data_IF_433091250456
#
_entry.id   IF_433091250456
#
_cell.length_a   1.000
_cell.length_b   1.000
_cell.length_c   1.000
_cell.angle_alpha   90.00
_cell.angle_beta   90.00
_cell.angle_gamma   90.00
#
_symmetry.space_group_name_H-M   'P 1'
#
loop_
_entity.id
_entity.type
_entity.pdbx_description
1 polymer ?
#
# COMPACT_ATOMS: atom_id res chain seq x y z
N UNK A 1 4.28 -8.49 10.90
CA UNK A 1 5.17 -7.42 10.83
C UNK A 1 4.19 -6.13 10.41
N UNK A 2 3.42 -5.43 11.21
CA UNK A 2 2.70 -4.22 10.59
C UNK A 2 3.41 -3.03 10.35
N UNK A 3 3.00 -2.76 8.89
CA UNK A 3 3.69 -2.31 7.81
C UNK A 3 3.61 -0.56 8.37
N UNK A 4 4.50 -0.11 9.07
CA UNK A 4 4.57 1.47 9.11
C UNK A 4 4.51 2.33 7.82
N UNK A 5 3.13 2.53 7.72
CA UNK A 5 2.89 3.58 6.42
C UNK A 5 3.47 5.09 6.94
N UNK A 6 4.17 5.20 5.89
CA UNK A 6 5.72 6.44 5.77
C UNK A 6 4.91 7.12 5.07
N UNK A 7 4.18 8.98 5.58
CA UNK A 7 3.36 9.48 4.86
C UNK A 7 4.20 10.36 4.04
N UNK A 8 3.53 11.07 2.69
CA UNK A 8 4.21 11.24 1.47
C UNK A 8 4.42 12.99 2.07
N UNK A 9 5.63 13.16 2.21
CA UNK A 9 6.50 14.34 3.14
C UNK A 9 6.26 15.49 1.42
N UNK A 10 6.92 16.79 1.47
CA UNK A 10 6.90 17.69 1.03
C UNK A 10 8.09 17.63 -0.39
N UNK A 11 9.21 16.87 0.40
CA UNK A 11 10.29 16.40 -0.02
C UNK A 11 10.23 15.15 -1.28
N UNK A 12 9.19 14.18 -0.98
CA UNK A 12 8.22 13.79 -1.60
C UNK A 12 8.07 13.78 -2.61
N UNK A 13 7.04 14.96 -2.63
CA UNK A 13 6.19 15.80 -3.32
C UNK A 13 7.03 16.44 -4.43
N UNK A 14 8.10 17.20 -4.13
CA UNK A 14 8.92 17.51 -4.51
C UNK A 14 10.09 16.84 -5.56
N UNK A 15 10.31 15.59 -4.79
CA UNK A 15 10.70 14.61 -6.22
C UNK A 15 9.63 14.62 -7.37
N UNK A 16 8.70 14.11 -7.16
CA UNK A 16 7.61 13.84 -7.90
C UNK A 16 7.66 14.56 -9.03
N UNK A 17 7.25 16.29 -8.77
CA UNK A 17 6.77 17.29 -9.33
C UNK A 17 7.69 17.23 -9.88
N UNK A 18 8.95 16.67 -10.41
CA UNK A 18 10.12 16.81 -10.71
C UNK A 18 9.56 16.29 -12.62
N UNK A 19 8.73 14.83 -12.40
CA UNK A 19 8.29 14.61 -13.23
C UNK A 19 7.20 14.56 -14.12
N UNK A 20 6.76 15.70 -13.36
CA UNK A 20 5.07 16.24 -13.37
C UNK A 20 4.85 17.01 -14.28
N UNK A 21 4.25 17.31 -15.05
CA UNK A 21 3.98 18.91 -16.31
C UNK A 21 3.39 19.50 -15.13
N UNK A 22 2.20 19.53 -14.62
CA UNK A 22 1.81 20.53 -13.64
C UNK A 22 2.24 20.20 -12.24
N UNK A 23 1.64 20.92 -11.00
CA UNK A 23 1.84 20.54 -9.86
C UNK A 23 1.24 19.30 -9.05
N UNK A 24 1.56 18.41 -8.45
CA UNK A 24 0.13 17.62 -7.81
C UNK A 24 0.83 17.71 -6.53
N UNK A 25 -0.27 17.56 -5.66
CA UNK A 25 -0.44 17.76 -4.30
C UNK A 25 -0.50 16.13 -3.85
N UNK A 26 -0.34 15.94 -2.68
CA UNK A 26 -0.76 14.80 -1.71
C UNK A 26 -1.52 14.04 -2.20
N UNK A 27 -2.79 14.41 -2.18
CA UNK A 27 -3.55 13.90 -2.26
C UNK A 27 -3.93 12.88 -3.69
N UNK A 28 -3.73 13.65 -4.78
CA UNK A 28 -3.68 13.54 -5.92
C UNK A 28 -2.72 11.88 -6.25
N UNK A 29 -1.90 11.42 -5.83
CA UNK A 29 -0.79 10.65 -5.82
C UNK A 29 -0.82 9.08 -4.81
N UNK A 30 -0.35 8.15 -5.60
CA UNK A 30 -0.95 6.93 -4.89
C UNK A 30 0.71 6.63 -4.39
N UNK A 31 1.78 6.80 -3.56
CA UNK A 31 3.18 6.42 -3.69
C UNK A 31 3.24 4.90 -3.11
N UNK A 32 4.29 3.95 -3.12
CA UNK A 32 5.07 2.82 -3.34
C UNK A 32 5.89 2.68 -3.18
N UNK A 33 6.65 1.75 -2.81
CA UNK A 33 7.78 1.12 -3.23
C UNK A 33 8.29 -0.20 -3.33
N UNK A 34 8.79 -0.34 -4.49
CA UNK A 34 8.87 -1.77 -5.48
C UNK A 34 10.28 -2.43 -5.29
N UNK A 35 10.49 -3.66 -4.89
CA UNK A 35 12.12 -4.29 -5.47
C UNK A 35 12.17 -4.26 -6.68
N UNK A 36 12.86 -3.79 -7.48
CA UNK A 36 12.84 -4.02 -8.79
C UNK A 36 13.54 -5.19 -9.53
N UNK A 37 15.16 -5.22 -9.03
CA UNK A 37 15.76 -6.24 -8.93
C UNK A 37 16.67 -6.27 -7.98
N UNK A 38 17.60 -7.64 -8.11
CA UNK A 38 18.77 -7.86 -6.67
C UNK A 38 19.77 -8.67 -7.57
N UNK A 39 20.81 -9.17 -6.75
CA UNK A 39 21.87 -9.78 -6.77
C UNK A 39 22.14 -11.14 -6.91
N UNK A 40 21.06 -11.31 -6.43
CA UNK A 40 20.38 -13.13 -6.19
C UNK A 40 20.62 -13.67 -7.68
N UNK A 41 20.48 -15.06 -7.76
CA UNK A 41 20.32 -15.88 -8.95
C UNK A 41 18.97 -15.56 -9.55
N UNK A 42 18.24 -15.91 -10.52
CA UNK A 42 16.88 -15.72 -10.76
C UNK A 42 16.58 -16.86 -11.41
N UNK A 43 15.47 -17.13 -11.65
CA UNK A 43 14.90 -18.21 -12.39
C UNK A 43 15.44 -18.73 -14.09
N UNK A 44 16.10 -17.67 -14.30
CA UNK A 44 16.48 -17.49 -15.79
C UNK A 44 18.15 -17.99 -15.60
N UNK A 45 18.41 -17.92 -14.22
CA UNK A 45 20.02 -18.43 -14.05
C UNK A 45 21.07 -17.21 -14.65
N UNK A 46 20.32 -15.61 -14.22
CA UNK A 46 20.73 -14.57 -14.48
C UNK A 46 21.12 -13.88 -13.12
N UNK A 47 21.73 -13.01 -13.22
CA UNK A 47 21.85 -12.18 -11.92
C UNK A 47 22.70 -10.71 -12.15
N UNK A 48 22.22 -9.44 -11.32
CA UNK A 48 23.05 -8.46 -11.29
C UNK A 48 23.98 -8.50 -11.14
N UNK A 49 24.99 -7.93 -11.51
CA UNK A 49 26.26 -7.17 -10.50
C UNK A 49 25.96 -6.26 -9.53
N UNK A 50 26.76 -5.96 -8.81
CA UNK A 50 26.51 -4.71 -8.03
C UNK A 50 26.85 -3.51 -8.19
N UNK A 51 27.95 -3.60 -9.12
CA UNK A 51 28.04 -2.11 -10.00
C UNK A 51 26.91 -1.97 -11.04
N UNK A 52 26.25 -3.24 -11.31
CA UNK A 52 25.03 -2.86 -12.21
C UNK A 52 23.91 -2.05 -11.66
N UNK A 53 23.70 -3.15 -10.33
CA UNK A 53 22.40 -2.13 -9.18
C UNK A 53 23.00 -0.63 -8.81
N UNK A 54 23.90 -0.14 -8.75
CA UNK A 54 24.31 1.31 -8.55
C UNK A 54 23.86 1.81 -10.30
N UNK A 55 24.20 1.65 -11.11
CA UNK A 55 24.10 2.35 -12.40
C UNK A 55 22.41 2.25 -12.83
N UNK A 56 22.23 0.78 -12.71
CA UNK A 56 20.31 0.84 -13.05
C UNK A 56 19.25 1.81 -11.64
N UNK A 57 20.39 2.28 -10.70
CA UNK A 57 19.55 3.02 -10.10
C UNK A 57 19.57 4.68 -10.89
N UNK A 58 20.54 4.62 -11.13
CA UNK A 58 20.59 6.10 -11.76
C UNK A 58 19.42 6.40 -12.94
N UNK A 59 19.27 4.98 -13.92
CA UNK A 59 18.93 4.59 -14.99
C UNK A 59 17.24 4.62 -14.58
N UNK A 60 17.06 4.02 -13.79
CA UNK A 60 15.26 3.91 -13.57
C UNK A 60 14.61 5.12 -12.82
N UNK A 61 14.96 5.75 -12.45
CA UNK A 61 14.74 7.61 -11.80
C UNK A 61 14.25 7.84 -13.82
N UNK A 62 12.43 8.08 -13.12
CA UNK A 62 11.88 8.47 -13.80
C UNK A 62 11.25 7.36 -15.27
N UNK A 63 11.23 6.58 -14.82
CA UNK A 63 11.07 5.43 -15.66
C UNK A 63 9.69 4.81 -15.49
N UNK A 64 8.40 4.56 -16.47
CA UNK A 64 7.35 4.04 -16.56
C UNK A 64 7.43 2.99 -15.68
N UNK A 65 6.37 2.74 -15.01
CA UNK A 65 5.37 1.51 -14.94
C UNK A 65 4.69 1.09 -15.92
N UNK A 66 4.40 -0.19 -16.10
CA UNK A 66 3.74 -0.63 -17.48
C UNK A 66 3.10 -2.12 -16.86
N UNK A 67 2.08 -2.98 -18.06
CA UNK A 67 2.21 -4.30 -17.76
C UNK A 67 2.50 -5.14 -18.91
N UNK A 68 3.33 -6.61 -18.10
CA UNK A 68 3.81 -7.63 -19.46
C UNK A 68 4.47 -6.98 -20.37
N UNK A 69 5.60 -6.47 -19.63
CA UNK A 69 6.64 -5.92 -21.02
C UNK A 69 6.08 -5.23 -22.41
N UNK A 70 4.66 -4.49 -22.30
CA UNK A 70 3.77 -3.98 -23.40
C UNK A 70 4.23 -2.94 -23.62
N UNK A 71 5.10 -2.60 -24.57
CA UNK A 71 5.48 -1.52 -24.46
C UNK A 71 4.90 -0.26 -25.26
N UNK A 72 3.09 -0.19 -25.12
CA UNK A 72 2.30 0.18 -25.45
C UNK A 72 2.22 1.50 -24.48
N UNK A 73 1.95 2.64 -25.06
CA UNK A 73 1.57 3.94 -24.27
C UNK A 73 0.28 3.32 -23.22
N UNK A 74 -0.71 3.22 -24.17
CA UNK A 74 -1.89 3.07 -23.20
C UNK A 74 -1.48 1.60 -21.73
N UNK A 75 -0.42 1.04 -21.87
CA UNK A 75 -0.23 0.55 -20.28
C UNK A 75 0.39 1.50 -19.36
N UNK A 76 0.90 2.75 -19.49
CA UNK A 76 1.86 3.51 -18.68
C UNK A 76 0.48 3.88 -17.75
N UNK A 77 1.01 3.50 -16.40
CA UNK A 77 0.13 3.71 -15.16
C UNK A 77 0.96 4.37 -13.91
N UNK A 78 2.24 3.59 -13.86
CA UNK A 78 3.24 4.18 -12.77
C UNK A 78 4.64 5.05 -12.92
N UNK A 79 5.14 5.70 -12.19
CA UNK A 79 6.61 6.39 -12.52
C UNK A 79 7.20 6.38 -11.52
N UNK A 80 8.35 6.03 -11.47
CA UNK A 80 10.05 5.98 -10.50
C UNK A 80 9.94 7.87 -10.44
N UNK A 81 10.22 7.88 -9.07
CA UNK A 81 10.26 9.83 -8.68
C UNK A 81 11.69 9.56 -8.04
N UNK A 82 12.14 8.21 -7.56
CA UNK A 82 13.35 7.74 -6.75
C UNK A 82 13.58 6.36 -6.74
N UNK A 83 15.26 6.52 -6.31
CA UNK A 83 15.48 5.08 -6.59
C UNK A 83 16.80 4.66 -5.13
N UNK A 84 17.04 3.70 -4.20
CA UNK A 84 18.01 3.38 -4.07
C UNK A 84 18.62 2.05 -3.95
N UNK A 85 19.92 2.16 -4.00
CA UNK A 85 20.18 0.53 -3.69
C UNK A 85 20.57 0.08 -2.11
N UNK A 86 20.01 -0.76 -1.52
CA UNK A 86 19.54 -1.56 -0.48
C UNK A 86 20.36 -2.77 -0.29
N UNK A 87 22.12 -2.82 0.80
CA UNK A 87 21.98 -3.66 1.29
C UNK A 87 21.28 -4.25 2.79
N UNK A 88 21.66 -5.78 2.67
CA UNK A 88 20.46 -6.44 3.82
C UNK A 88 21.77 -7.18 4.77
N UNK A 89 22.00 -6.65 5.78
CA UNK A 89 23.25 -7.14 6.57
C UNK A 89 23.17 -8.66 6.95
N UNK A 90 21.87 -9.42 7.21
CA UNK A 90 21.78 -10.33 7.61
C UNK A 90 21.14 -11.58 6.60
N UNK A 91 21.08 -11.00 5.55
CA UNK A 91 20.97 -11.74 4.38
C UNK A 91 22.05 -12.43 3.01
N UNK A 92 22.23 -13.37 2.83
CA UNK A 92 23.39 -13.60 1.94
C UNK A 92 22.33 -14.20 0.37
N UNK A 93 22.79 -13.73 -0.69
CA UNK A 93 22.61 -14.99 -1.95
C UNK A 93 22.27 -16.32 -1.35
N UNK A 94 22.12 -17.12 -2.69
CA UNK A 94 22.43 -18.47 -2.48
C UNK A 94 23.93 -18.81 -2.89
N UNK A 95 24.74 -18.27 -2.92
CA UNK A 95 25.94 -18.54 -3.50
C UNK A 95 27.00 -17.90 -2.50
N UNK A 96 26.58 -17.06 -1.67
CA UNK A 96 27.21 -16.49 -0.51
C UNK A 96 27.72 -15.24 -0.71
N UNK A 97 27.42 -14.65 -1.13
CA UNK A 97 27.55 -13.13 -1.19
C UNK A 97 26.50 -12.64 -0.54
N UNK A 98 26.81 -10.80 -0.13
CA UNK A 98 25.60 -9.89 0.72
C UNK A 98 24.55 -9.94 -0.28
N UNK A 99 23.34 -9.85 0.27
CA UNK A 99 22.15 -9.37 -0.37
C UNK A 99 21.90 -8.16 -0.61
N UNK A 100 22.15 -7.90 -1.89
CA UNK A 100 21.79 -6.34 -2.46
C UNK A 100 20.43 -6.52 -3.37
N UNK A 101 19.32 -5.45 -3.16
CA UNK A 101 18.77 -5.02 -3.84
C UNK A 101 18.07 -3.51 -4.75
N UNK A 102 17.82 -2.95 -5.70
CA UNK A 102 17.61 -1.74 -6.05
C UNK A 102 15.83 -1.93 -5.93
N UNK A 103 15.74 -0.72 -4.73
CA UNK A 103 14.39 -0.40 -4.31
C UNK A 103 13.98 0.80 -5.24
N UNK A 104 13.14 0.93 -6.13
CA UNK A 104 12.63 2.08 -6.89
C UNK A 104 11.45 3.04 -5.85
N UNK A 105 10.93 3.93 -5.66
CA UNK A 105 10.08 4.68 -5.03
C UNK A 105 9.16 5.19 -6.48
N UNK A 106 7.99 4.52 -6.27
CA UNK A 106 7.16 5.24 -7.78
C UNK A 106 5.84 5.81 -6.97
N UNK A 107 4.96 6.44 -7.88
CA UNK A 107 3.29 7.06 -7.78
C UNK A 107 3.24 6.93 -8.60
N UNK A 108 1.53 7.00 -8.54
CA UNK A 108 0.74 6.93 -9.89
C UNK A 108 -0.53 7.95 -9.49
N UNK A 109 -0.93 8.59 -10.31
CA UNK A 109 -1.99 9.65 -10.49
C UNK A 109 -3.10 8.90 -9.81
N UNK A 110 -4.16 9.09 -9.07
CA UNK A 110 -5.18 8.80 -8.16
C UNK A 110 -6.34 9.81 -9.48
N UNK A 111 -6.69 8.79 -10.17
CA UNK A 111 -8.00 8.34 -11.10
C UNK A 111 -9.12 7.62 -11.43
N UNK A 112 -10.02 7.28 -11.71
CA UNK A 112 -11.16 6.89 -11.95
C UNK A 112 -10.74 5.38 -12.70
N UNK A 113 -9.59 5.45 -14.01
CA UNK A 113 -8.91 4.26 -14.13
C UNK A 113 -8.15 3.74 -13.27
N UNK A 114 -7.42 4.58 -13.09
CA UNK A 114 -5.86 3.54 -12.06
C UNK A 114 -7.05 3.00 -10.56
N UNK A 115 -8.45 3.63 -9.87
CA UNK A 115 -8.70 2.93 -9.00
C UNK A 115 -8.84 1.36 -8.33
N UNK A 116 -8.85 0.73 -9.45
CA UNK A 116 -8.89 -0.72 -9.42
C UNK A 116 -7.58 -1.21 -8.94
N UNK A 117 -6.76 -1.19 -10.12
CA UNK A 117 -5.19 -1.30 -9.77
C UNK A 117 -4.42 -1.02 -8.68
N UNK A 118 -5.13 0.44 -8.44
CA UNK A 118 -4.76 0.68 -6.43
C UNK A 118 -4.66 -0.51 -5.33
N UNK A 119 -6.48 -0.80 -5.66
CA UNK A 119 -7.30 -1.81 -4.82
C UNK A 119 -6.64 -3.02 -4.83
N UNK A 120 -6.19 -3.53 -6.22
CA UNK A 120 -5.55 -4.67 -6.26
C UNK A 120 -4.31 -4.81 -5.73
N UNK A 121 -3.14 -3.76 -6.25
CA UNK A 121 -2.05 -3.46 -5.34
C UNK A 121 -2.24 -3.33 -3.69
N UNK A 122 -2.96 -3.00 -3.14
CA UNK A 122 -3.34 -2.86 -1.86
C UNK A 122 -3.94 -4.39 -1.47
N UNK A 123 -4.84 -4.48 -2.04
CA UNK A 123 -5.22 -5.97 -1.67
C UNK A 123 -3.79 -7.51 -2.21
N UNK A 124 -2.68 -7.00 -2.55
CA UNK A 124 -1.57 -8.05 -3.07
C UNK A 124 -2.10 -8.53 -3.68
N UNK A 125 -3.05 -8.44 -4.92
CA UNK A 125 -3.41 -9.35 -5.92
C UNK A 125 -2.44 -9.24 -7.22
N UNK A 126 -1.59 -7.56 -7.47
CA UNK A 126 -0.79 -7.18 -8.01
C UNK A 126 0.21 -6.83 -7.73
N UNK A 127 1.27 -7.54 -7.76
CA UNK A 127 2.58 -6.98 -6.42
C UNK A 127 3.60 -7.59 -7.40
N UNK A 128 4.11 -8.69 -8.16
CA UNK A 128 4.79 -9.07 -8.87
C UNK A 128 5.14 -7.89 -9.57
N UNK A 129 6.68 -7.74 -9.98
CA UNK A 129 7.14 -7.10 -10.92
C UNK A 129 8.59 -7.48 -12.04
N UNK A 130 8.77 -7.05 -13.16
CA UNK A 130 10.05 -7.30 -13.69
C UNK A 130 10.44 -6.27 -14.37
N UNK A 131 12.07 -6.04 -14.37
CA UNK A 131 11.98 -5.03 -15.19
C UNK A 131 13.40 -4.91 -16.31
N UNK A 132 12.86 -4.48 -17.81
CA UNK A 132 13.47 -4.09 -18.89
C UNK A 132 14.61 -3.11 -19.12
N UNK A 133 15.65 -4.01 -19.23
CA UNK A 133 17.07 -3.02 -19.32
C UNK A 133 17.79 -4.04 -20.64
N UNK A 134 18.87 -3.15 -21.16
CA UNK A 134 20.22 -3.77 -21.61
C UNK A 134 20.98 -3.66 -21.08
N UNK A 135 21.95 -4.56 -21.28
CA UNK A 135 23.23 -4.86 -20.46
C UNK A 135 24.33 -5.04 -21.99
N UNK A 136 25.92 -4.24 -21.43
CA UNK A 136 27.20 -4.86 -22.07
C UNK A 136 27.58 -5.53 -22.08
N UNK A 137 27.99 -6.22 -20.70
CA UNK A 137 28.19 -7.93 -20.21
C UNK A 137 27.43 -8.77 -19.85
N UNK A 138 27.83 -9.83 -20.00
CA UNK A 138 27.16 -10.66 -19.81
C UNK A 138 27.88 -12.09 -19.35
N UNK A 139 28.42 -12.30 -18.13
CA UNK A 139 29.69 -13.13 -17.87
C UNK A 139 29.35 -14.35 -16.91
N UNK A 140 29.37 -15.40 -17.72
CA UNK A 140 29.74 -17.15 -17.25
C UNK A 140 30.41 -16.98 -15.64
N UNK A 141 29.54 -17.11 -14.75
CA UNK A 141 30.17 -17.74 -13.51
C UNK A 141 30.89 -18.63 -13.30
N UNK A 142 31.28 -19.80 -14.39
CA UNK A 142 32.20 -20.73 -14.53
C UNK A 142 33.55 -20.88 -14.86
N UNK A 143 33.47 -19.65 -16.37
CA UNK A 143 34.75 -19.22 -16.61
C UNK A 143 35.10 -18.12 -16.88
N UNK A 144 34.23 -17.17 -16.55
CA UNK A 144 34.44 -15.80 -16.65
C UNK A 144 34.20 -15.17 -18.32
N UNK A 145 34.23 -15.92 -19.18
CA UNK A 145 34.08 -15.51 -20.36
C UNK A 145 32.29 -14.64 -20.76
N UNK A 146 33.00 -13.61 -21.28
CA UNK A 146 32.01 -12.96 -21.97
C UNK A 146 31.18 -13.45 -23.38
N UNK A 147 29.83 -13.39 -22.69
CA UNK A 147 28.40 -13.92 -23.95
C UNK A 147 28.38 -12.87 -24.96
N UNK A 148 28.61 -11.52 -24.61
CA UNK A 148 28.56 -10.65 -25.51
C UNK A 148 30.00 -10.79 -26.65
N UNK A 149 30.96 -11.37 -26.15
CA UNK A 149 32.19 -11.57 -27.17
C UNK A 149 32.69 -12.68 -27.73
N UNK A 150 30.96 -13.35 -27.84
CA UNK A 150 31.44 -15.20 -28.42
C UNK A 150 30.89 -16.55 -27.38
N UNK A 151 30.80 -15.62 -25.70
CA UNK A 151 31.02 -16.34 -25.06
C UNK A 151 31.43 -17.77 -24.54
N UNK A 152 30.76 -18.91 -24.54
CA UNK A 152 31.75 -20.61 -23.97
C UNK A 152 30.62 -21.27 -23.78
N UNK A 153 30.89 -22.29 -24.03
CA UNK A 153 30.16 -23.85 -23.56
C UNK A 153 29.63 -24.07 -22.75
N UNK A 154 29.39 -23.07 -21.84
CA UNK A 154 28.63 -23.44 -20.61
C UNK A 154 27.17 -22.95 -20.82
N UNK A 155 26.26 -23.87 -19.93
CA UNK A 155 25.21 -23.88 -20.22
C UNK A 155 24.81 -23.43 -18.59
N UNK A 156 23.73 -22.58 -18.70
CA UNK A 156 22.95 -21.73 -17.98
C UNK A 156 21.99 -22.81 -17.08
N UNK A 157 22.25 -22.94 -16.10
CA UNK A 157 21.33 -24.23 -14.84
C UNK A 157 21.89 -25.58 -14.77
N UNK A 158 23.55 -25.79 -15.44
CA UNK A 158 24.17 -26.59 -15.19
C UNK A 158 24.75 -26.20 -14.64
N UNK A 159 25.22 -27.71 -13.83
CA UNK A 159 27.09 -27.87 -12.72
C UNK A 159 28.50 -28.00 -13.11
N UNK A 160 29.17 -27.28 -13.42
CA UNK A 160 30.54 -27.91 -13.81
C UNK A 160 31.64 -28.24 -12.60
N UNK A 161 31.72 -28.97 -12.19
CA UNK A 161 32.49 -29.02 -11.34
C UNK A 161 31.85 -28.48 -9.45
N UNK A 162 31.24 -29.16 -9.54
CA UNK A 162 30.16 -28.28 -8.07
C UNK A 162 29.76 -26.84 -8.65
N UNK A 163 29.91 -26.40 -9.22
CA UNK A 163 29.31 -24.74 -9.70
C UNK A 163 28.46 -24.75 -10.22
N UNK A 164 27.40 -23.93 -9.54
CA UNK A 164 26.27 -23.94 -10.86
C UNK A 164 25.85 -22.60 -11.72
N UNK A 165 26.17 -22.81 -13.22
CA UNK A 165 26.28 -22.19 -14.27
C UNK A 165 25.19 -20.75 -14.30
N UNK A 166 25.94 -20.06 -14.11
CA UNK A 166 24.92 -18.78 -14.04
C UNK A 166 25.33 -17.59 -14.80
N UNK A 167 24.30 -16.85 -15.46
CA UNK A 167 25.15 -15.53 -16.14
C UNK A 167 24.95 -14.15 -15.00
N UNK A 168 26.09 -13.04 -15.14
CA UNK A 168 25.95 -12.02 -14.22
C UNK A 168 25.86 -11.09 -15.43
N UNK A 169 25.03 -10.58 -15.42
CA UNK A 169 24.70 -8.54 -15.90
C UNK A 169 25.23 -7.86 -15.39
N UNK A 170 26.70 -7.09 -16.62
CA UNK A 170 26.77 -5.98 -15.94
C UNK A 170 27.34 -5.05 -17.14
N UNK A 171 27.27 -3.48 -16.30
CA UNK A 171 27.92 -2.42 -17.20
C UNK A 171 26.05 -2.45 -18.18
N UNK A 172 25.09 -2.08 -17.49
CA UNK A 172 23.94 -1.55 -17.86
C UNK A 172 24.17 -0.82 -19.15
N UNK A 173 23.28 -0.68 -20.04
CA UNK A 173 23.18 0.41 -21.36
C UNK A 173 22.03 1.39 -21.29
N UNK A 174 20.73 1.06 -20.73
CA UNK A 174 19.96 1.79 -20.43
C UNK A 174 18.81 0.49 -19.92
N UNK A 175 17.67 1.44 -19.33
CA UNK A 175 16.83 0.94 -18.59
C UNK A 175 15.51 1.01 -19.47
N UNK A 176 14.44 0.42 -19.16
CA UNK A 176 13.24 0.62 -20.33
C UNK A 176 12.05 1.16 -19.67
N UNK A 177 11.80 0.46 -19.47
CA UNK A 177 10.72 0.26 -18.09
C UNK A 177 10.55 -0.57 -16.99
N UNK A 178 9.52 -0.72 -16.13
CA UNK A 178 9.84 -2.07 -15.07
C UNK A 178 8.05 -1.89 -15.80
N UNK A 179 7.97 -3.58 -15.23
CA UNK A 179 6.46 -3.81 -15.49
C UNK A 179 5.85 -4.80 -14.37
N UNK A 180 4.43 -4.75 -13.89
CA UNK A 180 3.65 -5.36 -13.50
C UNK A 180 3.68 -6.90 -14.06
N UNK A 181 3.86 -8.31 -13.46
CA UNK A 181 4.02 -9.28 -14.06
C UNK A 181 3.36 -10.48 -13.63
N UNK A 182 2.86 -11.53 -14.02
CA UNK A 182 2.33 -12.41 -13.37
C UNK A 182 3.06 -13.27 -12.32
N UNK A 183 4.45 -13.75 -13.20
CA UNK A 183 5.38 -14.66 -12.63
C UNK A 183 6.91 -14.00 -12.86
N UNK A 184 8.04 -13.24 -12.07
CA UNK A 184 8.95 -12.50 -12.41
C UNK A 184 10.06 -13.18 -12.35
N UNK A 185 11.32 -13.08 -13.65
CA UNK A 185 12.10 -13.57 -13.49
C UNK A 185 13.07 -13.80 -11.97
N UNK A 186 13.41 -12.39 -11.36
CA UNK A 186 13.32 -12.61 -9.71
C UNK A 186 12.41 -12.55 -9.09
N UNK A 187 12.66 -13.50 -8.40
CA UNK A 187 11.81 -13.93 -7.45
C UNK A 187 11.52 -13.03 -6.20
N UNK A 188 11.93 -12.18 -5.41
CA UNK A 188 12.06 -11.33 -4.75
C UNK A 188 11.19 -9.48 -5.12
N UNK A 189 11.53 -9.47 -6.68
CA UNK A 189 11.02 -8.36 -7.61
C UNK A 189 9.31 -7.99 -6.97
N UNK A 190 8.57 -6.80 -6.56
CA UNK A 190 7.43 -6.76 -6.44
C UNK A 190 7.48 -5.51 -5.51
N UNK A 191 6.48 -5.00 -5.03
CA UNK A 191 5.94 -3.88 -4.22
C UNK A 191 6.04 -4.38 -3.28
N UNK A 192 6.44 -3.55 -2.12
CA UNK A 192 7.33 -3.95 -0.76
C UNK A 192 6.30 -3.01 0.31
N UNK A 193 5.94 -1.73 -0.01
CA UNK A 193 5.64 -0.67 0.98
C UNK A 193 4.41 0.23 -0.04
N UNK A 194 3.34 0.33 0.73
CA UNK A 194 2.55 1.57 0.65
C UNK A 194 2.63 2.84 1.31
N UNK A 195 2.88 3.71 0.78
CA UNK A 195 2.71 5.62 1.11
C UNK A 195 1.97 5.55 1.39
N UNK A 196 1.00 6.12 2.51
CA UNK A 196 0.01 6.63 2.17
C UNK A 196 0.27 8.61 3.47
N UNK A 197 -0.77 9.12 3.23
CA UNK A 197 -1.11 10.23 3.70
C UNK A 197 -1.13 9.88 5.52
N UNK A 198 0.64 10.36 6.32
CA UNK A 198 0.00 10.20 7.71
C UNK A 198 -1.01 10.97 8.22
N UNK A 199 -1.06 12.14 8.27
CA UNK A 199 -1.85 13.19 8.61
C UNK A 199 -3.30 12.89 8.09
N UNK A 200 -3.61 12.59 6.83
CA UNK A 200 -5.07 11.91 6.71
C UNK A 200 -5.35 10.89 7.07
N UNK A 201 -4.68 10.06 6.86
CA UNK A 201 -5.14 8.74 7.87
C UNK A 201 -5.38 8.63 9.19
N UNK A 202 -4.35 9.67 10.00
CA UNK A 202 -4.51 9.83 11.42
C UNK A 202 -5.84 10.61 11.84
N UNK A 203 -6.06 11.83 10.75
CA UNK A 203 -7.17 12.28 10.68
C UNK A 203 -8.58 11.15 10.19
N UNK A 204 -8.71 10.51 9.78
CA UNK A 204 -9.29 9.40 9.04
C UNK A 204 -10.28 8.23 10.37
N UNK A 205 -8.60 8.03 11.54
CA UNK A 205 -8.58 7.29 12.48
C UNK A 205 -9.25 8.11 13.62
N UNK A 206 -9.12 9.39 13.73
CA UNK A 206 -9.41 10.37 14.72
C UNK A 206 -11.14 10.19 14.47
N UNK A 207 -11.78 10.75 13.13
CA UNK A 207 -12.73 11.04 13.15
C UNK A 207 -13.42 9.61 13.21
N UNK A 208 -12.84 8.42 13.03
CA UNK A 208 -13.79 6.37 12.87
C UNK A 208 -13.62 6.53 14.81
N UNK A 209 -13.10 6.44 15.38
CA UNK A 209 -12.61 6.74 16.56
C UNK A 209 -13.65 7.28 17.20
N UNK A 210 -13.92 8.97 16.93
CA UNK A 210 -15.26 10.20 17.06
C UNK A 210 -16.36 9.55 16.91
N UNK A 211 -16.74 8.99 15.37
CA UNK A 211 -18.06 8.35 15.02
C UNK A 211 -18.45 6.89 15.81
N UNK A 212 -17.28 5.73 16.29
CA UNK A 212 -17.18 4.96 17.28
C UNK A 212 -18.33 5.40 18.22
N UNK A 213 -17.59 6.59 19.07
CA UNK A 213 -18.17 6.75 20.75
C UNK A 213 -18.72 7.49 20.49
N UNK A 214 -19.59 7.82 19.44
CA UNK A 214 -20.93 8.73 19.33
C UNK A 214 -21.70 7.98 18.91
N UNK A 215 -21.72 6.48 18.09
CA UNK A 215 -22.58 5.40 18.36
C UNK A 215 -22.91 4.88 19.46
N UNK A 216 -21.62 4.19 20.37
CA UNK A 216 -21.81 4.30 21.64
C UNK A 216 -22.87 5.03 23.04
N UNK A 217 -22.61 6.19 22.61
CA UNK A 217 -23.19 7.47 23.17
C UNK A 217 -24.74 7.44 23.03
N UNK A 218 -25.05 6.79 21.89
CA UNK A 218 -26.39 6.63 21.10
C UNK A 218 -27.07 5.73 22.02
N UNK A 219 -26.37 4.44 21.71
CA UNK A 219 -26.54 3.61 22.29
C UNK A 219 -27.08 3.43 23.79
N UNK A 220 -26.10 4.18 24.66
CA UNK A 220 -26.20 4.09 25.89
C UNK A 220 -27.37 5.20 26.19
N UNK A 221 -27.55 5.79 25.74
CA UNK A 221 -29.09 6.99 25.36
C UNK A 221 -30.25 6.06 25.05
N UNK A 222 -30.48 4.79 23.81
CA UNK A 222 -31.48 4.09 23.77
C UNK A 222 -31.63 3.45 24.77
N UNK A 223 -30.88 2.57 25.51
CA UNK A 223 -30.93 1.63 26.38
C UNK A 223 -31.57 2.23 27.82
N UNK A 224 -30.95 3.45 28.05
CA UNK A 224 -31.27 4.94 29.22
C UNK A 224 -32.90 4.98 28.73
N UNK A 225 -33.38 5.40 27.54
CA UNK A 225 -34.85 5.63 27.23
C UNK A 225 -35.79 4.59 27.20
N UNK A 226 -35.44 3.98 26.68
CA UNK A 226 -35.92 2.58 26.40
C UNK A 226 -36.42 1.70 27.83
N UNK A 227 -35.44 2.22 29.31
CA UNK A 227 -35.90 1.57 30.28
C UNK A 227 -37.17 2.23 30.77
N UNK A 228 -37.78 3.48 30.23
CA UNK A 228 -38.60 4.66 30.54
C UNK A 228 -39.87 4.32 29.84
N UNK A 229 -39.93 3.74 28.73
CA UNK A 229 -40.80 3.54 27.55
C UNK A 229 -41.73 2.10 28.03
N UNK A 230 -42.47 1.83 28.42
CA UNK A 230 -43.08 0.51 28.87
C UNK A 230 -43.40 -0.07 27.77
N UNK A 231 -43.45 -0.08 26.66
CA UNK A 231 -44.11 -0.79 25.60
C UNK A 231 -43.28 -1.52 23.83
N UNK A 232 -41.68 -0.94 24.30
CA UNK A 232 -41.15 -0.85 22.55
C UNK A 232 -39.67 -1.83 22.83
N UNK A 233 -39.92 -2.68 22.19
CA UNK A 233 -39.00 -3.72 22.12
C UNK A 233 -37.42 -2.94 21.49
N UNK A 234 -36.55 -2.61 22.43
CA UNK A 234 -35.28 -1.65 21.11
C UNK A 234 -34.60 -2.79 20.04
N UNK A 235 -34.59 -4.21 20.19
CA UNK A 235 -34.37 -4.75 19.20
C UNK A 235 -32.59 -4.56 19.29
N UNK A 236 -31.65 -5.42 18.68
CA UNK A 236 -30.53 -5.51 18.32
C UNK A 236 -29.80 -4.17 17.86
N UNK A 237 -29.63 -3.29 18.94
CA UNK A 237 -28.80 -2.02 18.30
C UNK A 237 -27.28 -1.94 17.76
N UNK A 238 -26.89 -3.33 17.61
CA UNK A 238 -25.21 -3.72 17.61
C UNK A 238 -24.75 -3.25 16.04
N UNK A 239 -26.10 -3.56 15.18
CA UNK A 239 -25.82 -3.66 13.93
C UNK A 239 -26.36 -2.27 13.23
N UNK A 240 -27.18 -1.74 14.15
CA UNK A 240 -27.87 -0.33 13.44
C UNK A 240 -26.18 0.56 12.94
N UNK A 241 -26.70 1.47 11.94
CA UNK A 241 -25.88 2.33 11.36
C UNK A 241 -26.09 4.02 12.60
N UNK A 242 -25.28 4.87 12.12
CA UNK A 242 -25.81 6.11 13.09
C UNK A 242 -27.19 6.80 12.21
N UNK A 243 -27.55 6.66 11.56
CA UNK A 243 -28.76 7.50 10.98
C UNK A 243 -29.77 6.53 11.85
N UNK A 244 -29.69 4.64 11.73
CA UNK A 244 -30.47 4.10 12.18
C UNK A 244 -31.08 4.16 13.74
N UNK A 245 -29.20 4.73 14.46
CA UNK A 245 -29.67 4.73 15.83
C UNK A 245 -30.04 6.55 16.18
N UNK A 246 -29.99 7.36 15.46
CA UNK A 246 -30.64 8.61 15.76
C UNK A 246 -32.23 8.69 16.06
N UNK A 247 -32.76 7.55 14.13
CA UNK A 247 -33.83 7.60 14.26
C UNK A 247 -34.84 7.05 15.34
N UNK A 248 -33.94 5.82 16.03
CA UNK A 248 -34.78 5.04 17.05
C UNK A 248 -34.44 5.76 18.46
N UNK A 249 -33.21 6.80 18.78
CA UNK A 249 -33.75 7.86 19.77
C UNK A 249 -34.63 8.55 19.53
N UNK A 250 -35.02 8.91 18.75
CA UNK A 250 -35.70 10.27 18.48
C UNK A 250 -37.41 9.29 18.20
N UNK A 251 -37.48 9.05 17.95
CA UNK A 251 -38.80 7.57 18.57
C UNK A 251 -38.91 7.57 19.73
N UNK A 252 -37.71 6.76 20.39
CA UNK A 252 -38.38 6.71 21.93
C UNK A 252 -38.43 8.04 22.47
N UNK A 253 -37.86 8.88 21.95
CA UNK A 253 -37.88 10.22 22.78
C UNK A 253 -38.81 10.98 22.93
N UNK A 254 -39.80 10.73 21.86
CA UNK A 254 -40.97 10.98 21.18
C UNK A 254 -42.04 10.28 22.46
N UNK A 255 -42.19 9.00 21.98
CA UNK A 255 -42.53 7.88 23.21
C UNK A 255 -43.17 8.17 24.10
N UNK A 256 -41.80 8.99 24.75
CA UNK A 256 -41.75 8.84 26.26
C UNK A 256 -42.68 10.45 26.45
N UNK A 257 -42.40 11.29 25.53
CA UNK A 257 -42.99 12.51 25.62
C UNK A 257 -44.54 12.97 25.68
N UNK A 258 -45.05 11.25 24.95
CA UNK A 258 -46.56 11.49 24.70
C UNK A 258 -47.09 10.09 25.85
N UNK A 259 -46.40 10.12 25.98
CA UNK A 259 -46.41 8.71 28.01
C UNK A 259 -46.98 10.09 28.83
N UNK A 260 -45.84 10.76 29.28
CA UNK A 260 -45.40 11.83 29.88
C UNK A 260 -46.79 12.96 30.36
N UNK A 261 -47.52 13.07 28.79
CA UNK A 261 -48.32 14.60 28.29
C UNK A 261 -49.84 13.35 28.82
N UNK A 262 -49.91 11.86 28.76
CA UNK A 262 -50.99 11.21 28.89
C UNK A 262 -51.45 11.09 30.29
N UNK A 263 -50.70 11.53 31.46
CA UNK A 263 -50.45 11.27 32.50
C UNK A 263 -50.32 9.49 32.97
N UNK A 264 -49.67 8.68 32.18
CA UNK A 264 -49.30 7.55 32.00
C UNK A 264 -48.08 7.11 32.91
N UNK A 265 -47.39 8.42 33.02
CA UNK A 265 -45.59 8.45 33.40
C UNK A 265 -45.52 8.97 35.07
N UNK A 266 -46.50 8.33 35.57
CA UNK A 266 -47.07 8.65 37.18
C UNK A 266 -46.17 7.78 38.19
N UNK A 267 -44.96 7.28 37.99
CA UNK A 267 -43.63 6.82 38.41
C UNK A 267 -42.47 6.77 38.09
N UNK A 268 -41.92 8.33 37.27
CA UNK A 268 -40.82 8.69 36.99
C UNK A 268 -40.58 9.67 38.47
N UNK A 269 -41.23 10.70 38.99
CA UNK A 269 -40.71 11.71 39.64
C UNK A 269 -39.74 11.25 41.27
N UNK A 270 -39.68 10.21 41.13
CA UNK A 270 -39.09 9.99 42.48
C UNK A 270 -37.82 9.80 42.61
N UNK A 271 -37.16 9.85 41.47
CA UNK A 271 -35.62 8.68 41.15
C UNK A 271 -34.38 10.26 40.61
N UNK A 272 -34.91 11.34 40.62
CA UNK A 272 -34.14 12.57 40.23
C UNK A 272 -34.34 13.70 40.60
N UNK A 273 -33.79 13.53 42.31
CA UNK A 273 -33.48 14.27 43.07
C UNK A 273 -31.70 14.22 43.14
N UNK A 274 -30.89 14.85 42.49
CA UNK A 274 -29.57 14.80 42.62
C UNK A 274 -28.84 15.21 41.34
N UNK A 275 -28.93 15.84 40.32
CA UNK A 275 -27.97 15.85 39.74
C UNK A 275 -27.99 16.94 38.24
N UNK A 276 -28.01 18.52 38.33
CA UNK A 276 -28.21 18.73 37.25
C UNK A 276 -28.79 18.56 35.94
N UNK A 277 -29.73 19.52 35.88
CA UNK A 277 -30.71 19.55 34.63
C UNK A 277 -30.60 20.27 33.78
N UNK A 278 -29.08 20.94 33.73
CA UNK A 278 -29.20 22.22 32.81
C UNK A 278 -28.65 21.93 31.30
N UNK A 279 -28.39 20.77 30.99
CA UNK A 279 -28.32 20.71 29.54
C UNK A 279 -29.26 20.28 28.62
N UNK A 280 -30.91 20.58 28.98
CA UNK A 280 -31.21 20.44 28.32
C UNK A 280 -32.31 21.68 27.60
N UNK A 281 -31.41 22.49 27.34
CA UNK A 281 -31.64 24.18 26.08
C UNK A 281 -31.43 23.99 25.34
N UNK A 282 -31.67 23.56 24.02
CA UNK A 282 -31.65 24.27 22.57
C UNK A 282 -32.56 23.19 22.13
#
# INVERSE_FOLDING_TARGET
MSGEKIGITDEVMEKINRYAVGTLKAEQVYCFSVLLCDNEVDRDYERFSDTALEKLAEMFCGRTGIFDHDNSSKGQTARIYDTEVRGYPDRKTADGRDYRALIGFAYMVRTDRNKSLIAEIEGGIKKEVSVGCAVAKRICSVCGADGAKGGCSHIKGRSYGGKLCYVTLDEPLDAYEWSFVAVPAQRAAGVTKVYGDREVNAEIEKLRAAQERFCEDLRGDIIRLGCFVKSTDIGNTENMDVFGLMELKKKLSRQLRDEAASGRAAGVAAACDGGEMEAFRV
#
